data_IF_047682338361
#
_entry.id   IF_047682338361
#
_cell.length_a   1.000
_cell.length_b   1.000
_cell.length_c   1.000
_cell.angle_alpha   90.00
_cell.angle_beta   90.00
_cell.angle_gamma   90.00
#
_symmetry.space_group_name_H-M   'P 1'
#
loop_
_entity.id
_entity.type
_entity.pdbx_description
1 polymer ?
#
# COMPACT_ATOMS: atom_id res chain seq x y z
N UNK A 1 -21.19 18.75 72.03
CA UNK A 1 -21.91 19.69 71.25
C UNK A 1 -20.72 21.15 70.76
N UNK A 2 -20.34 20.93 69.63
CA UNK A 2 -19.71 21.86 68.63
C UNK A 2 -19.02 21.15 67.39
N UNK A 3 -19.99 20.63 66.23
CA UNK A 3 -20.02 21.45 65.02
C UNK A 3 -19.09 21.62 64.61
N UNK A 4 -18.64 20.57 63.39
CA UNK A 4 -18.59 20.45 61.18
C UNK A 4 -18.10 21.52 61.22
N UNK A 5 -16.93 21.50 60.63
CA UNK A 5 -16.83 21.89 59.11
C UNK A 5 -15.58 20.60 58.56
N UNK A 6 -15.59 19.39 58.33
CA UNK A 6 -14.84 19.13 57.17
C UNK A 6 -15.53 19.87 55.72
N UNK A 7 -14.48 20.60 55.41
CA UNK A 7 -14.69 21.16 53.93
C UNK A 7 -12.87 20.60 53.30
N UNK A 8 -13.03 19.16 53.56
CA UNK A 8 -11.87 18.84 52.13
C UNK A 8 -12.16 19.60 50.85
N UNK A 9 -12.00 20.65 50.11
CA UNK A 9 -11.72 20.98 49.01
C UNK A 9 -11.14 20.02 48.20
N UNK A 10 -11.86 18.83 47.81
CA UNK A 10 -11.69 18.36 46.76
C UNK A 10 -12.16 18.85 45.36
N UNK A 11 -11.27 19.55 45.11
CA UNK A 11 -11.54 19.89 43.92
C UNK A 11 -11.26 18.98 42.73
N UNK A 12 -12.56 18.15 42.26
CA UNK A 12 -12.68 17.16 41.27
C UNK A 12 -11.94 17.63 40.16
N UNK A 13 -11.45 17.90 39.91
CA UNK A 13 -10.86 18.34 38.31
C UNK A 13 -11.66 17.09 37.20
N UNK A 14 -12.89 17.37 37.28
CA UNK A 14 -13.48 16.37 36.64
C UNK A 14 -13.12 16.48 34.99
N UNK A 15 -11.71 15.98 34.55
CA UNK A 15 -11.58 15.82 33.02
C UNK A 15 -12.92 15.33 32.60
N UNK A 16 -13.49 15.69 32.05
CA UNK A 16 -13.87 15.19 30.70
C UNK A 16 -13.25 14.64 29.66
N UNK A 17 -13.80 13.51 29.70
CA UNK A 17 -12.79 12.60 28.80
C UNK A 17 -13.38 13.58 27.21
N UNK A 18 -12.54 14.10 26.83
CA UNK A 18 -12.59 14.66 25.36
C UNK A 18 -12.83 13.71 24.33
N UNK A 19 -14.18 13.26 24.08
CA UNK A 19 -14.51 11.87 22.91
C UNK A 19 -13.56 12.68 21.50
N UNK A 20 -12.33 12.43 21.49
CA UNK A 20 -11.94 12.20 19.80
C UNK A 20 -10.27 12.85 19.85
N UNK A 21 -9.56 13.24 20.59
CA UNK A 21 -8.03 13.84 20.48
C UNK A 21 -6.88 12.99 20.65
N UNK A 22 -7.13 11.61 20.31
CA UNK A 22 -5.82 10.86 20.90
C UNK A 22 -5.70 9.21 19.84
N UNK A 23 -6.21 9.23 18.53
CA UNK A 23 -6.18 8.35 17.51
C UNK A 23 -5.34 8.75 16.58
N UNK A 24 -4.45 8.31 16.31
CA UNK A 24 -3.27 8.58 15.07
C UNK A 24 -4.05 8.34 13.80
N UNK A 25 -3.55 9.42 12.94
CA UNK A 25 -4.77 9.53 11.45
C UNK A 25 -3.32 8.24 11.10
N UNK A 26 -4.32 7.43 10.44
CA UNK A 26 -3.49 6.16 9.82
C UNK A 26 -3.72 6.50 8.05
N UNK A 27 -2.45 6.64 7.71
CA UNK A 27 -1.89 6.88 6.29
C UNK A 27 -1.95 6.01 5.29
N UNK A 28 -2.07 5.82 4.19
CA UNK A 28 -1.60 4.81 3.42
C UNK A 28 -0.99 5.30 1.96
N UNK A 29 0.10 5.15 1.73
CA UNK A 29 0.51 5.79 0.50
C UNK A 29 0.22 4.44 -0.60
N UNK A 30 -0.15 4.61 -1.77
CA UNK A 30 -0.51 3.80 -2.85
C UNK A 30 0.55 4.10 -4.07
N UNK A 31 1.82 3.81 -4.57
CA UNK A 31 2.56 3.86 -5.78
C UNK A 31 1.50 3.56 -6.77
N UNK A 32 1.26 3.81 -7.57
CA UNK A 32 0.71 3.61 -9.16
C UNK A 32 1.50 4.47 -10.31
N UNK A 33 1.25 4.30 -11.46
CA UNK A 33 1.96 4.95 -12.43
C UNK A 33 0.53 4.96 -13.69
N UNK A 34 -0.21 6.24 -14.33
CA UNK A 34 -1.30 6.11 -15.13
C UNK A 34 -0.42 5.57 -16.33
N UNK A 35 -1.07 4.73 -17.47
CA UNK A 35 0.05 4.20 -18.33
C UNK A 35 -1.16 4.11 -20.00
N UNK A 36 -1.49 5.06 -20.25
CA UNK A 36 -2.54 5.34 -21.26
C UNK A 36 -2.05 4.69 -22.66
N UNK A 37 -3.91 3.21 -23.13
CA UNK A 37 -3.56 2.72 -24.08
C UNK A 37 -4.14 3.26 -25.01
N UNK A 38 -2.91 3.20 -25.67
CA UNK A 38 -3.29 4.17 -27.02
C UNK A 38 -4.11 5.35 -27.00
N UNK A 39 -3.25 6.37 -26.72
CA UNK A 39 -3.72 8.00 -26.48
C UNK A 39 -2.60 8.50 -27.66
N UNK A 40 -1.97 9.79 -27.08
CA UNK A 40 -1.14 10.43 -27.90
C UNK A 40 -0.27 9.49 -29.04
N UNK A 41 0.27 8.45 -27.98
CA UNK A 41 0.91 7.47 -28.69
C UNK A 41 0.59 5.90 -28.88
N UNK A 42 0.77 5.21 -30.22
CA UNK A 42 0.31 3.86 -30.10
C UNK A 42 0.68 3.37 -28.96
N UNK A 43 0.29 1.57 -28.94
CA UNK A 43 0.73 1.13 -27.99
C UNK A 43 2.06 0.72 -27.92
N UNK A 44 2.77 0.41 -29.21
CA UNK A 44 3.90 -0.20 -29.31
C UNK A 44 5.21 0.75 -29.51
N UNK A 45 4.70 2.44 -29.14
CA UNK A 45 5.32 3.39 -29.00
C UNK A 45 5.73 3.71 -27.49
N UNK A 46 4.52 3.68 -26.76
CA UNK A 46 4.02 3.61 -25.44
C UNK A 46 4.78 2.64 -24.66
N UNK A 47 4.95 1.28 -25.14
CA UNK A 47 5.41 0.46 -24.42
C UNK A 47 6.85 0.23 -24.41
N UNK A 48 7.52 0.94 -25.96
CA UNK A 48 9.11 1.10 -25.78
C UNK A 48 9.80 2.56 -25.64
N UNK A 49 8.97 3.40 -25.12
CA UNK A 49 9.01 4.73 -24.96
C UNK A 49 9.41 4.87 -23.01
N UNK A 50 7.96 3.73 -22.57
CA UNK A 50 8.02 3.89 -20.88
C UNK A 50 7.23 3.03 -20.36
N UNK A 51 6.36 2.31 -20.77
CA UNK A 51 5.56 1.25 -20.18
C UNK A 51 7.02 0.00 -19.72
N UNK A 52 7.37 -0.23 -20.60
CA UNK A 52 8.68 -1.22 -20.41
C UNK A 52 9.73 -1.23 -19.20
N UNK A 53 10.20 -0.07 -19.30
CA UNK A 53 11.03 0.83 -18.07
C UNK A 53 10.35 0.77 -16.78
N UNK A 54 9.05 1.64 -16.73
CA UNK A 54 8.28 1.34 -15.64
C UNK A 54 8.06 -0.27 -14.76
N UNK A 55 8.03 -1.23 -15.73
CA UNK A 55 7.35 -2.88 -15.12
C UNK A 55 8.89 -2.87 -14.88
N UNK A 56 9.77 -2.86 -15.47
CA UNK A 56 11.11 -3.50 -15.27
C UNK A 56 11.89 -2.94 -13.84
N UNK A 57 11.89 -1.47 -13.97
CA UNK A 57 12.42 -0.63 -12.67
C UNK A 57 11.41 -0.92 -11.59
N UNK A 58 10.25 -0.98 -11.43
CA UNK A 58 8.98 -1.06 -10.13
C UNK A 58 9.30 -2.61 -10.16
N UNK A 59 9.63 -3.77 -10.78
CA UNK A 59 10.24 -5.06 -10.42
C UNK A 59 11.34 -4.83 -9.65
N UNK A 60 12.42 -4.44 -10.34
CA UNK A 60 13.33 -4.72 -9.46
C UNK A 60 13.11 -3.90 -8.06
N UNK A 61 12.66 -2.67 -7.72
CA UNK A 61 12.57 -1.90 -7.07
C UNK A 61 11.64 -2.54 -5.70
N UNK A 62 10.90 -2.93 -6.42
CA UNK A 62 9.63 -4.17 -4.99
C UNK A 62 11.01 -5.34 -4.63
N UNK A 63 11.77 -6.07 -5.58
CA UNK A 63 12.06 -6.57 -4.62
C UNK A 63 13.18 -6.57 -3.94
N UNK A 64 13.60 -5.33 -3.85
CA UNK A 64 14.58 -4.67 -2.61
C UNK A 64 14.29 -4.64 -1.54
N UNK A 65 13.07 -4.24 -1.25
CA UNK A 65 12.33 -4.06 0.18
C UNK A 65 11.20 -4.45 0.07
N UNK A 66 11.15 -5.83 1.16
CA UNK A 66 9.43 -6.30 0.94
C UNK A 66 8.36 -6.17 1.23
N UNK A 67 8.30 -4.44 2.34
CA UNK A 67 7.02 -4.07 2.49
C UNK A 67 6.85 -2.40 1.27
N UNK A 68 7.44 -2.65 0.08
CA UNK A 68 6.72 -2.04 -1.00
C UNK A 68 5.72 -2.48 -1.47
N UNK A 69 5.10 -1.20 -2.07
CA UNK A 69 3.37 -1.51 -2.88
C UNK A 69 3.79 -1.16 -4.20
N UNK A 70 2.92 -1.16 -5.21
CA UNK A 70 2.50 -0.76 -6.31
C UNK A 70 1.30 -1.07 -6.79
N UNK A 71 0.51 -0.61 -7.48
CA UNK A 71 -0.65 -1.23 -8.45
C UNK A 71 -0.38 -0.86 -9.58
N UNK A 72 -0.89 -1.55 -10.51
CA UNK A 72 -0.91 -1.19 -11.77
C UNK A 72 -2.21 -2.13 -12.40
N UNK A 73 -2.58 -1.27 -13.31
CA UNK A 73 -3.85 -1.28 -14.38
C UNK A 73 -3.96 -1.58 -15.59
N UNK A 74 -3.29 -1.42 -16.26
CA UNK A 74 -2.82 -1.62 -17.59
C UNK A 74 -2.33 -2.90 -18.25
N UNK A 75 -3.24 -3.34 -18.03
CA UNK A 75 -2.90 -5.25 -18.09
C UNK A 75 -2.35 -5.74 -20.03
N UNK A 76 -2.78 -4.59 -20.95
CA UNK A 76 -2.00 -4.84 -22.00
C UNK A 76 -0.63 -4.70 -21.87
N UNK A 77 -0.34 -3.39 -21.30
CA UNK A 77 1.04 -3.02 -21.26
C UNK A 77 2.25 -4.46 -20.23
N UNK A 78 1.29 -4.57 -18.95
CA UNK A 78 1.94 -5.82 -18.69
C UNK A 78 1.70 -7.22 -19.32
N UNK A 79 1.14 -7.69 -19.88
CA UNK A 79 0.95 -8.47 -20.93
C UNK A 79 2.32 -8.62 -21.90
N UNK A 80 2.23 -7.21 -22.59
CA UNK A 80 3.47 -7.51 -23.71
C UNK A 80 4.67 -7.24 -22.79
N UNK A 81 5.16 -6.93 -22.02
CA UNK A 81 5.72 -6.53 -21.04
C UNK A 81 6.76 -7.68 -20.68
N UNK A 82 5.31 -8.69 -20.28
CA UNK A 82 6.09 -10.43 -19.56
C UNK A 82 5.98 -10.67 -21.27
N UNK A 83 5.43 -10.96 -22.20
CA UNK A 83 5.78 -11.55 -23.35
C UNK A 83 7.19 -11.69 -24.20
N UNK A 84 7.26 -10.03 -23.88
CA UNK A 84 9.00 -9.38 -24.89
C UNK A 84 9.95 -9.28 -24.14
N UNK A 85 9.94 -8.73 -22.90
CA UNK A 85 10.88 -7.39 -22.28
C UNK A 85 11.18 -8.31 -20.92
N UNK A 86 10.39 -8.67 -19.91
CA UNK A 86 10.87 -9.46 -19.03
C UNK A 86 11.38 -10.58 -18.81
N UNK A 87 12.78 -10.65 -18.06
CA UNK A 87 13.75 -11.54 -17.81
C UNK A 87 12.72 -12.51 -17.30
N UNK A 88 13.64 -13.89 -16.99
CA UNK A 88 13.04 -14.92 -16.16
C UNK A 88 13.22 -14.79 -14.62
N UNK A 89 14.26 -13.82 -14.22
CA UNK A 89 14.40 -13.30 -13.08
C UNK A 89 13.14 -12.54 -12.47
N UNK A 90 13.02 -11.54 -13.57
CA UNK A 90 11.67 -10.70 -13.25
C UNK A 90 10.60 -11.50 -12.53
N UNK A 91 10.31 -12.29 -13.89
CA UNK A 91 9.05 -12.90 -13.52
C UNK A 91 9.24 -13.64 -12.37
N UNK A 92 10.26 -14.32 -12.37
CA UNK A 92 10.33 -15.14 -10.60
C UNK A 92 9.91 -14.35 -9.90
N UNK A 93 10.43 -12.84 -9.44
CA UNK A 93 9.93 -11.75 -8.83
C UNK A 93 8.74 -11.41 -8.11
N UNK A 94 8.19 -11.36 -9.91
CA UNK A 94 6.55 -10.82 -9.90
C UNK A 94 5.79 -11.95 -9.15
N UNK A 95 6.29 -13.33 -9.54
CA UNK A 95 5.64 -14.65 -9.34
C UNK A 95 5.49 -15.00 -7.58
N UNK A 96 6.96 -14.37 -7.11
CA UNK A 96 6.91 -14.64 -5.75
C UNK A 96 6.27 -13.87 -4.85
N UNK A 97 6.36 -12.92 -5.68
CA UNK A 97 5.09 -11.03 -4.98
C UNK A 97 3.36 -11.80 -4.90
N UNK A 98 3.29 -12.33 -6.11
CA UNK A 98 1.69 -12.63 -5.93
C UNK A 98 1.38 -13.99 -5.06
N UNK A 99 2.32 -15.02 -5.46
CA UNK A 99 2.03 -15.82 -4.33
C UNK A 99 2.20 -15.52 -3.15
N UNK A 100 3.27 -14.80 -2.39
CA UNK A 100 2.93 -13.80 -0.72
C UNK A 100 1.79 -13.83 -0.58
N UNK A 101 1.66 -12.44 -1.65
CA UNK A 101 0.10 -12.16 -1.38
C UNK A 101 -1.21 -13.05 -1.14
N UNK A 102 -1.10 -14.18 -2.21
CA UNK A 102 -2.73 -15.14 -1.76
C UNK A 102 -2.60 -15.91 -1.05
N UNK A 103 -0.97 -16.10 -0.20
CA UNK A 103 -0.47 -17.24 0.87
C UNK A 103 -1.27 -16.36 2.21
N UNK A 104 -0.43 -15.10 2.56
CA UNK A 104 -0.59 -14.22 3.48
C UNK A 104 -2.16 -13.78 3.96
N UNK A 105 -3.15 -13.95 2.53
CA UNK A 105 -4.54 -13.58 2.80
C UNK A 105 -5.21 -14.75 3.38
N UNK A 106 -5.12 -15.61 2.96
CA UNK A 106 -5.50 -16.89 3.46
C UNK A 106 -5.14 -17.29 4.84
N UNK A 107 -3.92 -17.27 5.12
CA UNK A 107 -3.77 -17.37 6.63
C UNK A 107 -4.39 -16.49 7.33
N UNK A 108 -4.66 -14.96 7.07
CA UNK A 108 -5.43 -14.55 7.94
C UNK A 108 -6.73 -14.56 8.20
N UNK A 109 -8.01 -14.79 6.71
CA UNK A 109 -8.65 -15.62 7.09
C UNK A 109 -9.20 -17.06 7.90
N UNK A 110 -7.96 -17.93 7.90
CA UNK A 110 -8.16 -19.44 8.35
C UNK A 110 -7.92 -18.92 10.05
N UNK A 111 -7.62 -17.28 10.67
CA UNK A 111 -7.52 -17.08 11.68
C UNK A 111 -8.70 -16.23 12.63
N UNK A 112 -9.49 -16.07 11.92
CA UNK A 112 -10.59 -15.77 12.47
C UNK A 112 -11.71 -17.02 12.89
#
# INVERSE_FOLDING_TARGET
>A
MHLLSLIVFSFWFSSGKTFGEDQPIQTFVIPHSHMDVGWVYTIQESMHAYAANVYSSVTEELSKVKERRFISVEQEFFRLWWDSVASDTQKKQVWTRLYKMTYLHDKHLKKK
#
